data_IF_900323908695
#
_entry.id   IF_900323908695
#
_cell.length_a   1.000
_cell.length_b   1.000
_cell.length_c   1.000
_cell.angle_alpha   90.00
_cell.angle_beta   90.00
_cell.angle_gamma   90.00
#
_symmetry.space_group_name_H-M   'P 1'
#
loop_
_entity.id
_entity.type
_entity.pdbx_description
1 polymer ?
#
# COMPACT_ATOMS: atom_id res chain seq x y z
N UNK A 1 -7.57 -34.64 31.27
CA UNK A 1 -6.69 -35.41 30.89
C UNK A 1 -6.75 -35.90 29.54
N UNK A 2 -5.39 -35.54 28.77
CA UNK A 2 -4.93 -35.80 27.75
C UNK A 2 -4.26 -36.50 27.31
N UNK A 3 -4.33 -37.65 26.48
CA UNK A 3 -3.96 -38.68 26.14
C UNK A 3 -2.50 -38.65 25.59
N UNK A 4 -1.82 -39.23 25.52
CA UNK A 4 -0.47 -38.40 24.68
C UNK A 4 -0.61 -39.61 23.54
N UNK A 5 -0.44 -38.74 21.94
CA UNK A 5 -0.12 -39.21 21.01
C UNK A 5 0.73 -40.68 20.87
N UNK A 6 -0.02 -41.43 20.74
CA UNK A 6 1.44 -42.44 20.32
C UNK A 6 1.84 -42.45 19.06
N UNK A 7 3.30 -42.02 19.07
CA UNK A 7 4.17 -42.43 17.94
C UNK A 7 3.84 -43.45 17.12
N UNK A 8 4.36 -43.72 15.66
CA UNK A 8 4.29 -45.31 14.98
C UNK A 8 5.16 -46.29 15.43
N UNK A 9 5.90 -45.92 16.31
CA UNK A 9 7.62 -46.17 16.54
C UNK A 9 7.31 -47.33 18.48
N UNK A 10 5.85 -46.89 18.96
CA UNK A 10 5.71 -47.25 19.98
C UNK A 10 6.62 -46.39 21.36
N UNK A 11 7.66 -45.60 20.89
CA UNK A 11 8.18 -45.09 21.92
C UNK A 11 7.55 -44.30 22.70
N UNK A 12 6.88 -43.87 24.28
CA UNK A 12 7.05 -42.93 24.91
C UNK A 12 7.82 -41.98 24.65
N UNK A 13 7.24 -40.91 24.20
CA UNK A 13 8.25 -39.50 24.05
C UNK A 13 8.34 -38.73 25.38
N UNK A 14 9.12 -38.99 25.92
CA UNK A 14 9.59 -38.49 27.25
C UNK A 14 9.85 -37.00 27.08
N UNK A 15 8.89 -35.64 27.08
CA UNK A 15 9.35 -34.69 27.08
C UNK A 15 9.80 -33.81 28.45
N UNK A 16 11.06 -33.50 28.23
CA UNK A 16 12.25 -33.09 28.98
C UNK A 16 11.50 -31.65 29.31
N UNK A 17 11.69 -31.75 30.80
CA UNK A 17 11.07 -30.04 31.57
C UNK A 17 11.96 -28.91 30.78
N UNK A 18 12.85 -29.26 29.83
CA UNK A 18 13.94 -28.12 28.91
C UNK A 18 13.13 -28.43 28.01
N UNK A 19 12.78 -27.42 27.40
CA UNK A 19 12.30 -27.29 25.55
C UNK A 19 13.26 -26.41 25.00
N UNK A 20 14.29 -27.36 24.33
CA UNK A 20 15.36 -26.81 23.79
C UNK A 20 15.07 -26.86 22.29
N UNK A 21 13.98 -26.71 22.10
CA UNK A 21 13.14 -26.96 20.66
C UNK A 21 13.06 -25.85 19.86
N UNK A 22 12.84 -24.33 20.94
CA UNK A 22 12.79 -23.36 20.09
C UNK A 22 13.15 -23.38 18.68
N UNK A 23 13.01 -23.51 17.82
CA UNK A 23 13.53 -23.42 16.47
C UNK A 23 13.51 -22.17 16.11
N UNK A 24 14.79 -21.32 16.74
CA UNK A 24 15.15 -19.88 16.51
C UNK A 24 15.93 -19.76 14.75
N UNK A 25 14.77 -19.91 14.27
CA UNK A 25 15.14 -19.41 13.19
C UNK A 25 15.58 -18.09 12.73
N UNK A 26 16.54 -18.32 12.67
CA UNK A 26 17.80 -17.25 12.33
C UNK A 26 17.06 -16.57 10.69
N UNK A 27 16.34 -15.52 10.81
CA UNK A 27 15.55 -14.66 9.65
C UNK A 27 16.15 -14.19 9.44
N UNK A 28 16.68 -14.32 7.80
CA UNK A 28 18.38 -13.09 7.68
C UNK A 28 17.45 -12.19 7.52
N UNK A 29 18.65 -10.88 7.94
CA UNK A 29 18.22 -9.29 7.45
C UNK A 29 17.57 -8.92 6.34
N UNK A 30 17.97 -10.41 4.92
CA UNK A 30 17.50 -10.08 3.81
C UNK A 30 16.50 -10.82 3.44
N UNK A 31 15.86 -11.33 4.22
CA UNK A 31 14.24 -12.59 4.48
C UNK A 31 13.53 -11.62 3.33
N UNK A 32 13.29 -10.16 2.97
CA UNK A 32 12.30 -9.46 2.41
C UNK A 32 12.69 -9.68 0.57
N UNK A 33 14.02 -10.24 0.43
CA UNK A 33 15.10 -10.46 -1.37
C UNK A 33 14.71 -11.75 -1.35
N UNK A 34 14.00 -12.58 -0.66
CA UNK A 34 14.09 -13.86 -1.12
C UNK A 34 12.83 -14.89 -1.81
N UNK A 35 11.76 -13.37 -1.76
CA UNK A 35 10.61 -13.92 -2.60
C UNK A 35 9.89 -12.71 -3.02
N UNK A 36 9.56 -12.96 -4.24
CA UNK A 36 8.86 -11.56 -5.20
C UNK A 36 7.62 -10.98 -4.09
N UNK A 37 6.67 -11.40 -3.57
CA UNK A 37 5.31 -11.87 -2.65
C UNK A 37 6.28 -10.42 -1.57
N UNK A 38 6.99 -10.58 -0.84
CA UNK A 38 7.47 -10.19 0.16
C UNK A 38 8.18 -8.47 -0.40
N UNK A 39 9.20 -8.92 -1.12
CA UNK A 39 9.82 -7.73 -1.83
C UNK A 39 8.39 -6.58 -2.34
N UNK A 40 7.29 -7.37 -3.31
CA UNK A 40 6.25 -6.43 -3.02
C UNK A 40 5.50 -5.91 -1.99
N UNK A 41 5.26 -6.04 -1.02
CA UNK A 41 5.24 -5.73 0.02
C UNK A 41 5.62 -4.64 0.29
N UNK A 42 7.06 -4.79 0.77
CA UNK A 42 7.72 -4.01 1.11
C UNK A 42 8.03 -2.79 0.22
N UNK A 43 8.00 -2.38 -0.31
CA UNK A 43 7.91 -1.94 -1.97
C UNK A 43 6.28 -0.66 -1.52
N UNK A 44 5.45 -1.61 -1.65
CA UNK A 44 4.19 -1.11 -1.01
C UNK A 44 4.12 -0.56 0.29
N UNK A 45 4.88 -1.19 1.40
CA UNK A 45 5.19 -0.35 2.31
C UNK A 45 5.67 1.17 2.26
N UNK A 46 7.15 0.53 1.50
CA UNK A 46 7.60 2.38 0.85
C UNK A 46 7.05 3.02 0.53
N UNK A 47 6.15 2.84 -0.21
CA UNK A 47 5.34 3.62 -1.30
C UNK A 47 4.42 4.87 -0.55
N UNK A 48 4.39 4.43 0.69
CA UNK A 48 3.59 5.40 1.61
C UNK A 48 4.53 6.69 1.87
N UNK A 49 6.08 6.92 1.85
CA UNK A 49 6.78 8.27 1.88
C UNK A 49 6.32 8.89 0.76
N UNK A 50 6.22 8.30 -0.32
CA UNK A 50 5.79 8.97 -1.93
C UNK A 50 4.36 9.54 -1.92
N UNK A 51 3.39 8.93 -1.26
CA UNK A 51 2.15 9.49 -1.17
C UNK A 51 1.94 10.68 -0.04
N UNK A 52 2.64 10.54 1.60
CA UNK A 52 3.22 11.15 1.97
C UNK A 52 3.99 13.05 1.49
N UNK A 53 4.52 12.59 0.56
CA UNK A 53 5.43 13.73 -0.05
C UNK A 53 4.61 14.47 -0.83
N UNK A 54 3.66 13.62 -1.41
CA UNK A 54 2.64 14.57 -2.54
C UNK A 54 1.36 14.81 -1.76
N UNK A 55 1.01 14.76 -0.74
CA UNK A 55 0.34 15.11 -0.25
C UNK A 55 0.68 16.61 0.93
N UNK A 56 1.68 16.65 1.52
CA UNK A 56 2.88 17.70 1.93
C UNK A 56 2.56 18.70 0.45
N UNK A 57 3.33 18.30 -0.43
CA UNK A 57 3.35 18.81 -2.01
C UNK A 57 2.21 19.74 -2.25
N UNK A 58 0.99 19.21 -2.26
CA UNK A 58 -0.19 19.83 -2.29
C UNK A 58 -0.53 20.78 -1.63
N UNK A 59 0.03 20.31 -0.22
CA UNK A 59 -0.22 21.35 0.81
C UNK A 59 0.61 22.78 0.94
N UNK A 60 1.68 22.63 0.37
CA UNK A 60 2.47 23.62 -0.19
C UNK A 60 1.45 24.22 -1.12
N UNK A 61 1.58 24.15 -2.36
CA UNK A 61 0.51 24.53 -3.40
C UNK A 61 -0.47 25.47 -3.08
N UNK A 62 -1.88 24.77 -2.35
CA UNK A 62 -3.01 24.93 -1.78
C UNK A 62 -2.25 26.77 -0.82
N UNK A 63 -1.06 26.33 0.06
CA UNK A 63 -0.36 27.38 1.12
C UNK A 63 0.28 28.58 0.38
N UNK A 64 0.32 28.12 -1.13
CA UNK A 64 1.04 29.24 -1.91
C UNK A 64 -0.33 30.53 -3.05
N UNK A 65 -1.26 29.09 -3.12
CA UNK A 65 -2.18 30.20 -3.38
C UNK A 65 -2.79 30.89 -2.62
N UNK A 66 -3.11 30.07 -1.65
CA UNK A 66 -3.14 31.17 -0.40
C UNK A 66 -2.74 32.77 0.18
N UNK A 67 -1.15 32.45 -0.17
CA UNK A 67 -0.34 33.48 -0.16
C UNK A 67 -0.45 35.23 -1.02
N UNK A 68 -0.91 34.41 -2.81
CA UNK A 68 -1.43 35.49 -3.38
C UNK A 68 -0.57 35.16 -4.81
N UNK A 69 -0.38 35.62 -5.75
CA UNK A 69 -0.07 35.06 -6.96
C UNK A 69 1.89 35.25 -6.95
N UNK A 70 2.57 36.40 -5.74
CA UNK A 70 4.25 36.37 -5.87
C UNK A 70 4.28 34.73 -5.68
N UNK A 71 3.73 34.53 -4.22
CA UNK A 71 3.73 32.79 -3.82
C UNK A 71 3.96 32.01 -4.85
N UNK A 72 2.74 31.92 -5.15
CA UNK A 72 2.12 30.78 -6.74
C UNK A 72 3.57 31.08 -7.82
N UNK A 73 3.65 32.16 -8.01
CA UNK A 73 5.29 31.91 -9.43
C UNK A 73 6.59 31.50 -8.43
N UNK A 74 6.69 32.04 -7.31
CA UNK A 74 7.93 31.38 -6.81
C UNK A 74 7.71 30.17 -6.64
N UNK A 75 6.71 29.01 -6.22
CA UNK A 75 6.43 27.92 -6.07
C UNK A 75 6.20 27.04 -7.51
N UNK A 76 5.90 27.39 -8.32
CA UNK A 76 6.01 27.29 -9.72
C UNK A 76 7.08 27.11 -9.80
N UNK A 77 7.81 27.97 -10.26
CA UNK A 77 9.36 28.09 -10.31
C UNK A 77 10.28 27.02 -9.63
N UNK A 78 10.32 27.00 -8.02
CA UNK A 78 10.88 25.71 -7.24
C UNK A 78 10.26 24.75 -7.80
N UNK A 79 8.66 24.55 -8.02
CA UNK A 79 8.17 22.68 -8.46
C UNK A 79 8.80 22.85 -10.08
N UNK A 80 9.42 23.87 -11.01
CA UNK A 80 9.61 23.35 -11.78
C UNK A 80 11.55 22.45 -12.29
N UNK A 81 11.74 22.80 -11.01
CA UNK A 81 13.54 22.63 -10.65
C UNK A 81 13.92 20.82 -10.84
N UNK A 82 14.56 20.72 -11.49
CA UNK A 82 15.17 19.29 -12.34
C UNK A 82 14.76 18.35 -10.93
N UNK A 83 15.31 18.72 -9.59
CA UNK A 83 15.65 18.01 -8.25
C UNK A 83 13.75 17.38 -7.85
N UNK A 84 12.94 18.62 -7.89
CA UNK A 84 11.94 18.49 -7.42
C UNK A 84 10.48 17.65 -8.58
N UNK A 85 10.79 18.12 -9.68
CA UNK A 85 10.05 17.66 -11.41
C UNK A 85 10.79 15.81 -11.10
N UNK A 86 12.49 15.28 -11.04
CA UNK A 86 12.48 14.12 -10.78
C UNK A 86 11.60 13.18 -9.47
N UNK A 87 11.58 14.21 -8.47
CA UNK A 87 11.24 14.00 -6.87
C UNK A 87 9.52 13.39 -6.98
N UNK A 88 8.88 14.55 -8.08
CA UNK A 88 7.47 14.32 -8.42
C UNK A 88 6.91 13.27 -9.05
N UNK A 89 7.76 13.06 -10.06
CA UNK A 89 8.17 12.06 -11.23
C UNK A 89 7.89 10.67 -10.58
N UNK A 90 8.97 10.45 -9.75
CA UNK A 90 9.24 9.23 -9.50
C UNK A 90 8.41 8.41 -7.83
N UNK A 91 7.59 10.11 -7.27
CA UNK A 91 6.47 9.42 -6.27
C UNK A 91 4.99 9.09 -7.20
N UNK A 92 4.92 10.36 -8.15
CA UNK A 92 3.34 9.86 -8.86
C UNK A 92 3.77 8.21 -9.28
N UNK A 93 4.89 7.53 -9.90
CA UNK A 93 4.92 6.30 -10.30
C UNK A 93 5.01 6.04 -8.77
N UNK A 94 5.02 5.94 -7.53
CA UNK A 94 4.81 5.17 -6.43
C UNK A 94 3.43 4.96 -6.17
N UNK A 95 2.88 6.44 -6.08
CA UNK A 95 1.31 5.91 -5.88
C UNK A 95 0.66 5.30 -6.49
N UNK A 96 0.60 5.72 -7.90
CA UNK A 96 0.53 4.62 -9.40
C UNK A 96 0.49 3.19 -8.41
N UNK A 97 1.39 2.90 -8.45
CA UNK A 97 1.86 1.54 -7.81
C UNK A 97 1.26 1.44 -6.70
N UNK A 98 1.11 1.95 -5.37
CA UNK A 98 0.35 1.82 -4.78
C UNK A 98 -1.41 1.97 -4.75
N UNK A 99 -1.60 2.79 -5.18
CA UNK A 99 -2.96 2.68 -5.64
C UNK A 99 -3.63 1.27 -6.06
N UNK A 100 -2.93 0.81 -7.69
CA UNK A 100 -3.32 -0.83 -8.00
C UNK A 100 -2.67 -1.87 -6.90
N UNK A 101 -1.85 -1.90 -6.15
CA UNK A 101 -1.78 -2.96 -5.03
C UNK A 101 -3.12 -2.86 -4.19
N UNK A 102 -3.24 -1.41 -3.78
CA UNK A 102 -4.10 -1.72 -2.59
C UNK A 102 -5.61 -1.96 -3.10
N UNK A 103 -5.72 -1.68 -4.46
CA UNK A 103 -7.37 -2.20 -5.40
C UNK A 103 -7.25 -3.49 -5.57
N UNK A 104 -5.64 -4.37 -5.54
CA UNK A 104 -5.78 -5.72 -5.40
C UNK A 104 -5.80 -6.18 -4.01
N UNK A 105 -5.43 -5.62 -2.84
CA UNK A 105 -5.63 -6.04 -2.02
C UNK A 105 -6.87 -6.05 -0.79
N UNK A 106 -7.25 -4.75 -1.49
CA UNK A 106 -8.35 -4.50 -0.39
C UNK A 106 -9.90 -5.70 -1.05
N UNK A 107 -10.46 -6.21 -2.04
CA UNK A 107 -11.22 -7.03 -1.85
C UNK A 107 -10.85 -8.58 -1.10
N UNK A 108 -9.73 -8.97 -1.16
CA UNK A 108 -9.34 -9.76 -0.42
C UNK A 108 -9.59 -9.63 1.22
N UNK A 109 -9.44 -8.05 1.87
CA UNK A 109 -9.41 -7.91 3.13
C UNK A 109 -11.06 -8.13 3.47
N UNK A 110 -11.67 -7.29 2.74
CA UNK A 110 -13.00 -6.90 3.25
C UNK A 110 -14.50 -8.06 2.53
N UNK A 111 -14.66 -8.53 3.45
CA UNK A 111 -15.71 -9.46 3.01
C UNK A 111 -17.01 -8.71 2.69
N UNK A 112 -17.86 -8.39 2.03
CA UNK A 112 -18.98 -7.95 1.76
C UNK A 112 -19.90 -9.19 1.89
N UNK A 113 -21.07 -8.64 2.53
CA UNK A 113 -22.28 -9.64 2.29
C UNK A 113 -23.43 -8.70 2.02
N UNK A 114 -24.60 -9.42 0.90
CA UNK A 114 -25.67 -7.80 0.26
C UNK A 114 -26.40 -9.26 0.54
N UNK A 115 -27.85 -9.11 1.06
CA UNK A 115 -28.82 -9.84 1.04
C UNK A 115 -28.54 -11.50 1.71
N UNK A 116 -27.43 -11.44 2.34
CA UNK A 116 -27.07 -12.87 2.80
C UNK A 116 -25.97 -13.65 2.07
N UNK A 117 -25.68 -12.97 0.80
CA UNK A 117 -25.17 -13.76 0.37
C UNK A 117 -23.46 -13.23 0.08
N UNK A 118 -22.57 -13.93 -0.06
CA UNK A 118 -21.20 -12.95 -0.14
C UNK A 118 -20.90 -12.43 -1.54
N UNK A 119 -20.78 -11.09 -1.61
CA UNK A 119 -20.26 -10.80 -2.84
C UNK A 119 -18.63 -11.27 -3.51
N UNK A 120 -18.78 -11.47 -4.70
CA UNK A 120 -17.36 -12.13 -5.42
C UNK A 120 -16.13 -10.32 -5.48
N UNK A 121 -15.18 -11.12 -4.70
CA UNK A 121 -14.50 -10.46 -4.47
C UNK A 121 -13.48 -9.46 -6.26
N UNK A 122 -13.77 -9.75 -7.19
CA UNK A 122 -13.45 -9.18 -8.63
C UNK A 122 -14.70 -7.74 -8.44
N UNK A 123 -16.26 -8.21 -8.11
CA UNK A 123 -16.83 -7.12 -8.07
C UNK A 123 -17.09 -6.06 -7.21
N UNK A 124 -16.09 -6.10 -6.26
CA UNK A 124 -15.27 -5.28 -5.07
C UNK A 124 -14.24 -4.64 -5.90
N UNK A 125 -13.35 -5.05 -6.24
CA UNK A 125 -12.12 -4.71 -6.92
C UNK A 125 -12.94 -4.04 -7.95
N UNK A 126 -13.31 -4.43 -8.97
CA UNK A 126 -14.00 -3.60 -9.72
C UNK A 126 -14.59 -2.20 -9.60
N UNK A 127 -15.48 -2.27 -8.36
CA UNK A 127 -16.03 -1.43 -7.56
C UNK A 127 -15.17 0.08 -7.49
N UNK A 128 -13.98 -0.51 -6.88
CA UNK A 128 -12.48 1.16 -6.52
C UNK A 128 -12.25 0.99 -7.53
N UNK A 129 -12.07 0.42 -9.04
CA UNK A 129 -11.20 1.08 -10.33
C UNK A 129 -12.27 1.94 -11.07
N UNK A 130 -13.29 1.10 -10.97
CA UNK A 130 -14.47 1.79 -11.21
C UNK A 130 -14.73 3.70 -10.82
N UNK A 131 -14.94 3.61 -9.53
CA UNK A 131 -14.65 4.68 -8.79
C UNK A 131 -13.74 5.74 -8.69
N UNK A 132 -12.63 5.24 -8.84
CA UNK A 132 -11.36 5.78 -9.48
C UNK A 132 -11.36 6.54 -10.69
N UNK A 133 -11.51 5.78 -11.76
CA UNK A 133 -11.36 6.06 -12.77
C UNK A 133 -12.86 7.33 -13.19
N UNK A 134 -13.84 7.51 -12.16
CA UNK A 134 -15.10 8.74 -12.23
C UNK A 134 -14.66 9.44 -11.30
N UNK A 135 -13.76 9.27 -10.22
CA UNK A 135 -12.88 10.65 -9.46
C UNK A 135 -12.17 11.10 -10.37
N UNK A 136 -11.28 10.66 -11.34
CA UNK A 136 -9.92 11.20 -11.95
C UNK A 136 -10.88 12.03 -13.37
N UNK A 137 -12.00 11.09 -13.86
CA UNK A 137 -12.67 11.76 -14.90
C UNK A 137 -13.55 13.39 -14.18
N UNK A 138 -13.72 13.46 -12.97
CA UNK A 138 -14.63 14.31 -12.50
C UNK A 138 -13.67 15.76 -12.18
N UNK A 139 -12.78 15.04 -11.50
CA UNK A 139 -11.09 16.17 -11.40
C UNK A 139 -10.79 16.58 -12.88
N UNK A 140 -10.43 15.75 -13.53
CA UNK A 140 -10.06 16.70 -15.19
C UNK A 140 -10.84 17.50 -16.00
N UNK A 141 -12.48 16.58 -15.75
CA UNK A 141 -13.30 18.02 -16.39
C UNK A 141 -13.56 19.36 -15.51
N UNK A 142 -13.48 18.95 -14.44
CA UNK A 142 -13.16 20.31 -13.29
C UNK A 142 -12.16 21.35 -13.90
N UNK A 143 -10.86 20.45 -14.02
CA UNK A 143 -9.55 21.40 -14.39
C UNK A 143 -10.05 22.06 -15.60
N UNK A 144 -10.07 21.27 -16.45
CA UNK A 144 -10.02 21.84 -18.22
C UNK A 144 -11.54 22.60 -18.47
N UNK A 145 -12.85 22.46 -17.94
CA UNK A 145 -13.70 22.88 -18.02
C UNK A 145 -13.79 23.99 -17.07
N UNK A 146 -12.95 24.81 -16.15
CA UNK A 146 -12.83 26.15 -15.52
C UNK A 146 -12.21 26.76 -16.29
N UNK A 147 -11.51 26.76 -17.65
CA UNK A 147 -11.30 27.39 -18.25
C UNK A 147 -12.12 28.61 -19.46
#
# INVERSE_FOLDING_TARGET
>A
MLQPHAHSDGKPHVYTAYHPRWLRHHTSTYWWLQKRSYFAFILRELSCLFVAWFAVYLLMLVRAIGRGEAAYQDFLAWSASAPVLLLNLVSFGFIVYHAITFFMAAPQAIVVHIGGRRVASGLVGGAHYLAWMVMSAVVAWLLLGAR
#
